data_IF_884250103065
#
_entry.id   IF_884250103065
#
_cell.length_a   1.000
_cell.length_b   1.000
_cell.length_c   1.000
_cell.angle_alpha   90.00
_cell.angle_beta   90.00
_cell.angle_gamma   90.00
#
_symmetry.space_group_name_H-M   'P 1'
#
loop_
_entity.id
_entity.type
_entity.pdbx_description
1 polymer ?
#
# COMPACT_ATOMS: atom_id res chain seq x y z
N UNK A 1 -13.62 -12.40 3.29
CA UNK A 1 -14.10 -11.78 2.44
C UNK A 1 -13.10 -10.60 1.68
N UNK A 2 -13.04 -10.66 0.43
CA UNK A 2 -11.86 -10.20 0.02
C UNK A 2 -12.22 -9.06 -1.04
N UNK A 3 -12.30 -7.55 -1.89
CA UNK A 3 -12.64 -6.66 -2.63
C UNK A 3 -11.57 -5.96 -3.15
N UNK A 4 -11.75 -5.24 -4.34
CA UNK A 4 -10.72 -4.35 -5.03
C UNK A 4 -11.88 -3.09 -6.09
N UNK A 5 -11.46 -2.21 -6.45
CA UNK A 5 -11.80 -1.67 -7.41
C UNK A 5 -11.10 0.03 -7.49
N UNK A 6 -11.56 0.18 -9.15
CA UNK A 6 -10.38 1.39 -9.21
C UNK A 6 -10.62 2.04 -10.46
N UNK A 7 -11.42 3.47 -10.05
CA UNK A 7 -12.53 4.11 -10.78
C UNK A 7 -11.41 5.24 -11.49
N UNK A 8 -11.98 5.61 -12.48
CA UNK A 8 -11.24 6.99 -13.19
C UNK A 8 -11.66 8.34 -12.31
N UNK A 9 -10.85 8.95 -12.59
CA UNK A 9 -10.94 10.21 -11.54
C UNK A 9 -11.56 11.47 -12.22
N UNK A 10 -12.24 12.35 -12.27
CA UNK A 10 -12.94 13.81 -12.52
C UNK A 10 -11.79 14.45 -13.69
N UNK A 11 -10.37 14.44 -13.03
CA UNK A 11 -9.78 15.27 -13.85
C UNK A 11 -9.32 14.33 -14.89
N UNK A 12 -8.84 12.89 -14.80
CA UNK A 12 -8.82 11.98 -16.21
C UNK A 12 -9.87 12.44 -16.92
N UNK A 13 -11.39 11.94 -16.68
CA UNK A 13 -12.46 12.04 -17.54
C UNK A 13 -12.53 13.46 -18.16
N UNK A 14 -12.24 14.57 -17.11
CA UNK A 14 -11.97 15.62 -18.14
C UNK A 14 -11.27 16.14 -19.84
N UNK A 15 -9.85 15.58 -19.30
CA UNK A 15 -8.82 15.46 -20.22
C UNK A 15 -8.37 14.55 -21.05
N UNK A 16 -9.60 13.39 -20.84
CA UNK A 16 -9.74 12.05 -21.65
C UNK A 16 -8.26 11.65 -21.53
N UNK A 17 -7.67 11.16 -20.07
CA UNK A 17 -6.72 9.89 -19.47
C UNK A 17 -7.05 8.80 -19.38
N UNK A 18 -6.82 7.82 -19.33
CA UNK A 18 -6.93 6.64 -18.66
C UNK A 18 -7.09 6.85 -17.25
N UNK A 19 -7.92 5.88 -16.57
CA UNK A 19 -6.97 5.74 -15.04
C UNK A 19 -6.09 5.27 -14.65
N UNK A 20 -4.96 5.71 -14.35
CA UNK A 20 -3.61 5.30 -13.72
C UNK A 20 -3.43 4.43 -12.67
N UNK A 21 -4.56 4.00 -11.98
CA UNK A 21 -4.37 3.19 -10.78
C UNK A 21 -4.91 1.86 -11.26
N UNK A 22 -4.40 1.35 -10.44
CA UNK A 22 -4.86 -0.59 -10.58
C UNK A 22 -4.77 -1.08 -9.18
N UNK A 23 -6.13 -2.22 -8.83
CA UNK A 23 -6.10 -2.62 -7.75
C UNK A 23 -5.92 -4.17 -8.05
N UNK A 24 -5.89 -4.91 -7.18
CA UNK A 24 -6.00 -6.73 -7.57
C UNK A 24 -6.72 -7.00 -5.87
N UNK A 25 -7.63 -7.68 -5.44
CA UNK A 25 -7.81 -8.88 -4.51
C UNK A 25 -8.09 -10.17 -4.82
N UNK A 26 -7.03 -10.64 -4.46
CA UNK A 26 -6.96 -12.08 -4.38
C UNK A 26 -7.43 -13.13 -3.91
N UNK A 27 -7.79 -14.29 -3.65
CA UNK A 27 -7.70 -15.51 -2.79
C UNK A 27 -7.82 -16.79 -3.15
N UNK A 28 -6.91 -17.51 -2.44
CA UNK A 28 -6.58 -18.63 -2.98
C UNK A 28 -8.11 -19.64 -2.13
N UNK A 29 -8.31 -20.19 -4.03
CA UNK A 29 -9.75 -21.41 -3.14
C UNK A 29 -8.65 -22.76 -2.50
N UNK A 30 -7.82 -23.44 -2.10
CA UNK A 30 -6.85 -24.09 -1.51
C UNK A 30 -6.69 -23.57 -0.10
N UNK A 31 -5.66 -22.75 0.68
CA UNK A 31 -5.68 -22.41 1.42
C UNK A 31 -6.29 -21.16 2.09
N UNK A 32 -6.86 -20.66 1.46
CA UNK A 32 -7.69 -19.40 1.94
C UNK A 32 -6.54 -17.80 2.01
N UNK A 33 -5.26 -17.83 1.47
CA UNK A 33 -4.07 -17.04 1.50
C UNK A 33 -4.61 -15.97 0.62
N UNK A 34 -4.45 -15.21 1.24
CA UNK A 34 -5.23 -13.44 0.65
C UNK A 34 -3.71 -12.47 0.02
N UNK A 35 -4.14 -11.80 -1.24
CA UNK A 35 -3.38 -10.69 -1.41
C UNK A 35 -3.91 -9.89 -2.11
N UNK A 36 -3.80 -8.88 -1.66
CA UNK A 36 -4.53 -7.20 -1.96
C UNK A 36 -3.24 -6.38 -1.99
N UNK A 37 -3.55 -5.74 -3.44
CA UNK A 37 -2.79 -4.39 -4.21
C UNK A 37 -3.27 -3.93 -4.58
N UNK A 38 -2.52 -2.03 -4.47
CA UNK A 38 -3.13 -0.73 -4.88
C UNK A 38 -2.29 -0.44 -5.84
N UNK A 39 -2.02 0.02 -7.22
CA UNK A 39 -0.47 0.73 -7.57
C UNK A 39 -1.52 2.13 -8.01
N UNK A 40 -0.55 3.54 -7.85
CA UNK A 40 -1.13 4.59 -8.04
C UNK A 40 0.19 5.30 -9.15
N UNK A 41 -0.67 5.24 -10.07
CA UNK A 41 0.24 5.74 -11.43
C UNK A 41 0.05 7.45 -11.38
N UNK A 42 1.51 7.95 -11.56
CA UNK A 42 1.99 9.43 -11.40
C UNK A 42 0.69 9.77 -12.50
N UNK A 43 0.00 10.98 -11.97
CA UNK A 43 -0.51 11.73 -13.08
C UNK A 43 0.21 12.88 -13.95
N UNK A 44 1.34 13.15 -13.55
CA UNK A 44 1.77 14.55 -14.17
C UNK A 44 2.64 14.02 -16.20
N UNK A 45 2.43 15.37 -16.56
CA UNK A 45 2.54 14.76 -17.94
C UNK A 45 3.96 14.04 -18.68
N UNK A 46 4.34 13.86 -17.84
CA UNK A 46 5.96 13.33 -17.92
C UNK A 46 5.70 11.80 -18.03
N UNK A 47 4.63 11.15 -17.35
CA UNK A 47 4.24 9.86 -17.02
C UNK A 47 3.49 9.54 -17.58
N UNK A 48 3.75 9.27 -19.04
CA UNK A 48 2.68 9.40 -20.17
C UNK A 48 2.33 8.00 -20.48
N UNK A 49 2.81 6.58 -19.70
CA UNK A 49 2.22 5.75 -19.55
C UNK A 49 2.25 4.82 -18.20
N UNK A 50 1.58 5.71 -16.94
CA UNK A 50 1.68 5.42 -15.90
C UNK A 50 0.28 4.44 -15.81
N UNK A 51 -0.52 4.41 -16.32
CA UNK A 51 -1.34 3.37 -16.35
C UNK A 51 -1.17 1.80 -16.96
N UNK A 52 0.00 1.59 -17.80
CA UNK A 52 0.60 0.63 -18.18
C UNK A 52 1.41 0.38 -16.92
N UNK A 53 2.33 1.16 -16.49
CA UNK A 53 3.11 0.87 -14.88
C UNK A 53 2.61 0.61 -14.16
N UNK A 54 1.29 1.20 -13.57
CA UNK A 54 0.50 0.26 -12.42
C UNK A 54 0.06 -0.92 -12.61
N UNK A 55 -0.41 -1.19 -14.03
CA UNK A 55 -1.10 -2.39 -13.98
C UNK A 55 -0.05 -3.58 -14.34
N UNK A 56 1.16 -2.91 -15.13
CA UNK A 56 2.27 -4.27 -14.71
C UNK A 56 2.83 -4.30 -13.74
N UNK A 57 2.71 -3.58 -12.98
CA UNK A 57 3.25 -3.80 -11.31
C UNK A 57 2.76 -4.64 -10.57
N UNK A 58 1.21 -4.34 -10.73
CA UNK A 58 0.23 -4.98 -9.66
C UNK A 58 0.43 -6.71 -10.02
N UNK A 59 0.35 -7.14 -11.64
CA UNK A 59 0.16 -7.92 -11.81
C UNK A 59 1.50 -8.66 -11.91
N UNK A 60 2.99 -8.16 -11.91
CA UNK A 60 3.96 -9.29 -11.46
C UNK A 60 4.06 -9.11 -9.89
N UNK A 61 3.67 -8.29 -9.15
CA UNK A 61 3.56 -8.34 -7.63
C UNK A 61 2.68 -9.21 -7.20
N UNK A 62 1.75 -9.66 -7.98
CA UNK A 62 0.85 -10.64 -7.91
C UNK A 62 1.00 -12.35 -7.64
N UNK A 63 2.05 -12.21 -9.31
CA UNK A 63 2.60 -13.35 -9.50
C UNK A 63 4.09 -13.67 -8.55
N UNK A 64 4.22 -12.52 -8.22
CA UNK A 64 6.22 -12.80 -7.32
C UNK A 64 5.46 -13.40 -5.85
N UNK A 65 4.00 -12.90 -5.24
CA UNK A 65 3.78 -13.18 -3.94
C UNK A 65 2.77 -14.49 -3.95
N UNK A 66 2.24 -14.84 -4.90
CA UNK A 66 2.18 -16.35 -5.15
C UNK A 66 2.95 -17.65 -5.24
N UNK A 67 4.16 -16.97 -5.69
CA UNK A 67 5.22 -17.34 -5.86
C UNK A 67 6.32 -17.87 -4.84
N UNK A 68 6.01 -17.10 -3.76
CA UNK A 68 6.46 -17.04 -2.53
C UNK A 68 5.92 -17.56 -1.45
N UNK A 69 4.61 -17.54 -1.82
CA UNK A 69 3.71 -18.04 -0.53
C UNK A 69 3.53 -19.48 -1.09
N UNK A 70 3.58 -19.54 -2.12
CA UNK A 70 3.47 -20.89 -2.60
C UNK A 70 4.96 -21.81 -3.23
N UNK A 71 5.88 -21.65 -2.72
CA UNK A 71 7.64 -22.36 -3.47
C UNK A 71 7.18 -23.32 -4.17
N UNK A 72 7.83 -23.42 -5.44
CA UNK A 72 7.91 -25.00 -5.87
C UNK A 72 9.09 -25.21 -5.81
N UNK A 73 8.50 -26.74 -4.52
CA UNK A 73 9.87 -27.11 -3.57
C UNK A 73 9.46 -27.06 -2.26
N UNK A 74 10.77 -27.77 -1.50
CA UNK A 74 10.77 -28.13 -0.27
C UNK A 74 10.80 -26.72 0.69
N UNK A 75 10.73 -25.70 0.07
CA UNK A 75 11.03 -24.98 0.21
C UNK A 75 9.64 -23.25 1.21
N UNK A 76 9.03 -24.42 2.04
CA UNK A 76 8.36 -23.21 2.71
C UNK A 76 8.39 -22.20 3.86
N UNK A 77 8.20 -21.78 3.77
CA UNK A 77 8.04 -20.91 5.66
C UNK A 77 7.67 -21.26 6.19
N UNK A 78 8.72 -22.44 7.07
CA UNK A 78 8.14 -23.36 8.27
C UNK A 78 8.01 -22.37 9.62
N UNK A 79 7.55 -22.46 10.98
CA UNK A 79 7.77 -22.67 11.89
C UNK A 79 9.01 -21.36 12.20
N UNK A 80 10.13 -22.02 12.05
CA UNK A 80 11.47 -21.47 12.50
C UNK A 80 11.60 -20.37 11.55
N UNK A 81 11.49 -20.14 10.10
CA UNK A 81 11.48 -19.27 9.40
C UNK A 81 10.65 -17.96 9.66
N UNK A 82 9.40 -18.03 10.57
CA UNK A 82 8.36 -17.18 10.82
C UNK A 82 9.03 -17.05 11.92
N UNK A 83 9.35 -17.66 12.90
CA UNK A 83 9.85 -17.02 14.14
C UNK A 83 11.28 -16.18 14.19
N UNK A 84 12.22 -16.72 13.28
CA UNK A 84 13.39 -15.78 13.24
C UNK A 84 12.96 -14.36 12.03
N UNK A 85 12.21 -14.47 11.73
CA UNK A 85 11.42 -12.79 10.83
C UNK A 85 10.83 -12.29 11.74
N UNK A 86 10.29 -12.91 12.52
CA UNK A 86 9.62 -12.53 13.61
C UNK A 86 10.54 -11.71 14.71
N UNK A 87 11.23 -11.77 15.40
CA UNK A 87 12.45 -11.79 16.13
C UNK A 87 13.39 -10.66 15.53
N UNK A 88 13.18 -10.94 13.89
CA UNK A 88 14.35 -9.62 13.31
C UNK A 88 13.56 -8.37 13.64
N UNK A 89 12.21 -8.34 13.28
CA UNK A 89 11.39 -7.32 13.37
C UNK A 89 10.99 -6.81 14.71
N UNK A 90 10.92 -7.67 15.48
CA UNK A 90 10.87 -7.11 17.22
C UNK A 90 12.19 -6.31 17.60
N UNK A 91 13.40 -6.89 16.91
CA UNK A 91 14.47 -6.49 17.65
C UNK A 91 14.94 -4.90 16.95
N UNK A 92 14.40 -4.38 15.66
CA UNK A 92 14.09 -3.02 14.87
C UNK A 92 13.46 -2.13 15.57
N UNK A 93 12.46 -2.74 15.38
CA UNK A 93 10.76 -1.85 16.43
C UNK A 93 11.53 -1.11 17.68
N UNK A 94 12.29 -2.22 18.50
CA UNK A 94 12.65 -2.12 19.85
C UNK A 94 14.46 -1.16 19.31
N UNK A 95 15.03 -1.40 18.46
CA UNK A 95 15.76 -0.42 18.47
C UNK A 95 15.58 0.94 18.22
N UNK A 96 14.82 0.81 16.67
CA UNK A 96 14.17 2.35 16.68
C UNK A 96 13.64 3.16 17.84
N UNK A 97 12.41 2.04 18.68
CA UNK A 97 11.92 3.13 20.06
C UNK A 97 13.16 3.73 20.83
N UNK A 98 14.31 2.53 21.25
CA UNK A 98 15.38 3.14 21.71
C UNK A 98 15.96 4.09 21.06
N UNK A 99 15.99 4.62 20.36
CA UNK A 99 16.97 5.74 19.34
C UNK A 99 16.20 6.66 19.79
N UNK A 100 14.58 6.22 19.27
CA UNK A 100 13.31 7.42 19.58
C UNK A 100 13.44 8.15 20.79
N UNK A 101 13.61 7.30 21.82
CA UNK A 101 13.70 7.53 23.51
C UNK A 101 14.86 8.39 24.02
N UNK A 102 15.90 8.03 23.13
CA UNK A 102 16.94 8.85 23.44
C UNK A 102 17.49 9.94 22.42
N UNK A 103 16.67 10.44 21.58
CA UNK A 103 16.49 12.15 20.59
C UNK A 103 15.88 12.57 21.59
N UNK A 104 14.64 12.45 22.08
CA UNK A 104 14.02 13.19 23.19
C UNK A 104 14.14 13.99 24.03
N UNK A 105 15.44 13.75 24.81
CA UNK A 105 15.84 15.10 25.47
C UNK A 105 16.01 16.57 24.82
N UNK A 106 16.08 16.38 23.59
CA UNK A 106 17.27 17.35 23.40
C UNK A 106 16.22 18.74 22.43
N UNK A 107 15.19 18.08 22.15
CA UNK A 107 14.15 18.80 21.07
C UNK A 107 12.77 19.48 21.64
N UNK A 108 12.61 18.86 22.76
CA UNK A 108 10.92 18.80 23.50
C UNK A 108 10.34 20.78 23.30
N UNK A 109 11.35 21.73 23.42
CA UNK A 109 10.91 23.22 23.69
C UNK A 109 10.31 23.67 22.35
N UNK A 110 10.19 23.31 21.22
CA UNK A 110 9.74 24.32 20.13
C UNK A 110 8.94 23.27 19.04
N UNK A 111 9.00 22.19 19.28
CA UNK A 111 8.46 21.35 17.93
C UNK A 111 6.42 21.16 18.27
N UNK A 112 5.90 21.60 17.23
CA UNK A 112 4.34 20.95 17.29
C UNK A 112 4.31 19.76 17.25
N UNK A 113 3.64 19.22 17.58
CA UNK A 113 2.57 17.76 17.52
C UNK A 113 3.11 17.58 15.80
N UNK A 114 2.73 17.76 14.63
CA UNK A 114 3.43 17.37 13.27
C UNK A 114 4.82 17.01 12.95
N UNK A 115 5.39 17.82 13.90
CA UNK A 115 6.90 17.94 13.78
C UNK A 115 7.65 16.95 14.60
N UNK A 116 7.26 16.34 15.43
CA UNK A 116 6.89 15.36 16.22
C UNK A 116 6.81 13.72 15.54
N UNK A 117 5.29 13.60 14.86
CA UNK A 117 5.40 12.84 14.13
C UNK A 117 6.37 12.45 12.46
N UNK A 118 6.69 13.94 12.13
CA UNK A 118 7.59 13.75 11.08
C UNK A 118 8.76 13.39 11.59
N UNK A 119 9.27 13.48 12.92
CA UNK A 119 10.73 13.40 13.23
C UNK A 119 10.68 11.71 13.45
N UNK A 120 9.41 11.11 14.43
CA UNK A 120 9.42 9.73 14.48
C UNK A 120 9.20 8.92 13.49
N UNK A 121 8.19 9.49 12.26
CA UNK A 121 8.47 8.44 11.20
C UNK A 121 10.16 8.75 9.91
N UNK A 122 10.81 9.88 10.25
CA UNK A 122 12.22 9.68 9.76
C UNK A 122 13.13 8.55 10.38
N UNK A 123 12.55 8.37 11.77
CA UNK A 123 13.13 7.81 12.55
C UNK A 123 13.08 6.19 12.74
N UNK A 124 11.86 6.17 12.34
CA UNK A 124 10.92 4.58 11.80
C UNK A 124 11.89 4.65 10.64
N UNK A 125 11.84 5.05 9.77
CA UNK A 125 12.60 4.97 8.10
C UNK A 125 13.72 4.95 8.46
N UNK A 126 14.67 5.28 9.07
CA UNK A 126 15.88 5.60 8.91
C UNK A 126 16.55 4.01 9.60
N UNK A 127 15.46 3.93 11.04
CA UNK A 127 16.24 1.84 11.38
C UNK A 127 15.42 1.25 10.46
N UNK A 128 14.70 0.87 9.89
CA UNK A 128 14.15 -0.11 8.54
C UNK A 128 15.23 0.15 7.19
N UNK A 129 16.20 1.28 7.04
CA UNK A 129 16.62 1.50 5.88
C UNK A 129 18.46 1.04 6.19
N UNK A 130 18.84 1.40 7.76
CA UNK A 130 20.05 0.90 8.53
C UNK A 130 20.09 -0.65 8.36
N UNK A 131 19.13 -1.21 8.66
CA UNK A 131 19.19 -2.71 9.26
C UNK A 131 18.80 -3.50 8.33
N UNK A 132 19.49 -3.54 7.24
CA UNK A 132 19.49 -4.93 6.45
C UNK A 132 19.81 -6.33 7.20
N UNK A 133 19.09 -6.84 8.09
CA UNK A 133 19.70 -7.71 8.85
C UNK A 133 19.18 -9.15 7.53
N UNK A 134 20.27 -10.33 7.98
CA UNK A 134 20.01 -11.79 6.59
C UNK A 134 18.81 -12.04 6.72
N UNK A 135 17.77 -11.79 7.87
CA UNK A 135 16.28 -12.17 7.74
C UNK A 135 15.16 -11.65 7.08
N UNK A 136 16.10 -9.91 6.45
CA UNK A 136 15.18 -9.10 5.54
C UNK A 136 15.78 -9.40 4.50
N UNK A 137 16.39 -10.30 3.96
CA UNK A 137 17.20 -10.11 2.40
C UNK A 137 16.36 -10.99 1.38
N UNK A 138 15.50 -11.54 2.64
CA UNK A 138 14.35 -12.65 1.63
C UNK A 138 13.25 -11.25 1.39
N UNK A 139 12.94 -10.32 2.47
CA UNK A 139 12.04 -9.28 1.48
C UNK A 139 12.59 -8.63 0.83
N UNK A 140 14.06 -7.96 0.88
CA UNK A 140 14.94 -7.57 -0.35
C UNK A 140 14.83 -8.62 -1.73
N UNK A 141 14.82 -10.14 -1.72
CA UNK A 141 15.04 -10.43 -2.67
C UNK A 141 13.38 -10.83 -3.39
N UNK A 142 11.98 -10.62 -2.64
CA UNK A 142 11.25 -10.54 -3.32
C UNK A 142 10.90 -9.02 -3.97
N UNK A 143 11.45 -7.69 -3.13
CA UNK A 143 11.20 -6.60 -3.93
C UNK A 143 12.32 -6.26 -5.05
N UNK A 144 13.49 -6.79 -4.72
CA UNK A 144 14.57 -7.06 -6.36
C UNK A 144 13.64 -7.38 -6.96
N UNK A 145 12.95 -8.77 -7.33
CA UNK A 145 12.47 -10.01 -8.04
C UNK A 145 11.24 -9.14 -9.12
N UNK A 146 10.84 -8.30 -7.96
CA UNK A 146 9.41 -7.57 -8.85
C UNK A 146 9.86 -6.68 -9.35
N UNK A 147 10.80 -5.59 -8.83
CA UNK A 147 11.36 -4.49 -9.53
C UNK A 147 12.10 -4.74 -10.96
N UNK A 148 12.86 -6.09 -10.97
CA UNK A 148 13.86 -6.26 -12.09
C UNK A 148 12.87 -6.93 -13.12
N UNK A 149 11.66 -7.85 -12.51
CA UNK A 149 10.17 -8.00 -13.81
C UNK A 149 9.67 -6.93 -14.46
N UNK A 150 9.34 -6.08 -13.27
CA UNK A 150 8.54 -4.90 -14.09
C UNK A 150 9.37 -4.11 -14.83
N UNK A 151 10.92 -3.51 -14.84
CA UNK A 151 11.85 -3.17 -15.81
C UNK A 151 11.72 -4.00 -16.89
N UNK A 152 11.55 -5.44 -16.85
CA UNK A 152 11.97 -5.74 -18.16
C UNK A 152 10.36 -5.77 -18.72
N UNK A 153 8.85 -5.69 -18.42
CA UNK A 153 8.00 -5.65 -19.07
C UNK A 153 7.70 -4.53 -19.23
N UNK A 154 8.41 -3.27 -18.73
CA UNK A 154 7.97 -1.70 -19.13
C UNK A 154 8.90 -1.62 -20.75
N UNK A 155 9.89 -2.17 -20.79
CA UNK A 155 11.28 -2.10 -21.66
C UNK A 155 10.24 -3.28 -22.56
N UNK A 156 9.86 -4.16 -22.56
CA UNK A 156 9.21 -5.08 -23.69
C UNK A 156 7.88 -4.16 -24.30
N UNK A 157 7.20 -3.77 -23.46
CA UNK A 157 5.75 -3.01 -23.74
C UNK A 157 6.86 -1.51 -24.56
N UNK A 158 7.80 -0.68 -24.38
CA UNK A 158 7.98 0.15 -25.08
C UNK A 158 8.46 -0.19 -26.39
N UNK A 159 8.75 -1.56 -26.22
CA UNK A 159 9.51 -2.36 -28.34
C UNK A 159 8.18 -2.56 -28.70
N UNK A 160 7.47 -3.11 -28.27
CA UNK A 160 6.14 -3.72 -28.98
C UNK A 160 4.83 -2.57 -28.91
N UNK A 161 4.83 -1.32 -28.42
CA UNK A 161 4.13 -0.37 -28.51
C UNK A 161 5.54 1.20 -28.30
N UNK A 162 5.99 1.37 -29.53
CA UNK A 162 6.84 2.14 -29.48
C UNK A 162 6.35 3.68 -28.89
N UNK A 163 7.06 4.59 -28.23
CA UNK A 163 6.43 5.89 -28.29
C UNK A 163 5.94 7.18 -29.43
N UNK A 164 5.29 7.42 -29.23
CA UNK A 164 4.72 8.35 -30.44
C UNK A 164 5.45 9.51 -30.41
N UNK A 165 5.63 10.77 -31.26
CA UNK A 165 6.13 12.10 -31.21
C UNK A 165 6.00 12.72 -29.87
N UNK A 166 4.64 12.57 -29.58
CA UNK A 166 3.76 13.58 -28.37
C UNK A 166 4.28 12.87 -27.43
N UNK A 167 3.86 11.57 -26.52
CA UNK A 167 5.01 11.07 -25.99
C UNK A 167 6.14 11.40 -25.43
N UNK A 168 7.29 11.11 -26.50
CA UNK A 168 8.59 11.71 -26.46
C UNK A 168 9.03 12.63 -26.15
N UNK A 169 8.03 13.55 -26.75
CA UNK A 169 7.55 15.41 -25.89
C UNK A 169 7.63 15.34 -24.85
N UNK A 170 6.58 14.97 -24.63
CA UNK A 170 6.12 15.54 -23.09
C UNK A 170 7.26 14.17 -22.34
N UNK A 171 8.08 12.93 -22.29
CA UNK A 171 8.99 12.23 -21.77
C UNK A 171 10.27 13.54 -21.35
N UNK A 172 10.98 13.98 -22.39
CA UNK A 172 11.38 15.06 -22.78
C UNK A 172 12.87 14.50 -22.46
N UNK A 173 13.47 14.75 -21.71
CA UNK A 173 15.54 14.16 -21.39
C UNK A 173 15.17 13.24 -20.06
N UNK A 174 13.84 12.74 -19.89
CA UNK A 174 14.19 11.47 -18.95
C UNK A 174 14.09 10.30 -19.31
N UNK A 175 14.66 9.31 -18.49
CA UNK A 175 14.60 7.56 -18.85
C UNK A 175 13.36 7.54 -18.83
N UNK A 176 13.49 6.12 -20.13
CA UNK A 176 12.19 5.65 -20.25
C UNK A 176 11.42 4.84 -19.27
N UNK A 177 11.97 4.79 -18.02
CA UNK A 177 11.54 4.44 -16.96
C UNK A 177 10.56 5.55 -16.15
N UNK A 178 10.46 6.51 -16.41
CA UNK A 178 9.95 7.50 -15.74
C UNK A 178 8.82 7.85 -16.50
N UNK A 179 8.40 7.08 -17.88
CA UNK A 179 6.96 7.07 -18.38
C UNK A 179 5.98 6.30 -17.95
N UNK A 180 6.15 5.10 -17.05
CA UNK A 180 5.99 4.26 -16.35
C UNK A 180 5.82 4.35 -14.62
N UNK A 181 5.77 5.45 -14.29
CA UNK A 181 5.76 5.75 -12.72
C UNK A 181 5.22 5.67 -11.86
N UNK A 182 5.13 5.26 -11.32
CA UNK A 182 3.73 3.83 -10.25
C UNK A 182 4.28 3.57 -8.95
N UNK A 183 3.62 4.08 -7.78
CA UNK A 183 3.18 3.40 -6.55
C UNK A 183 3.30 1.60 -6.84
N UNK A 184 3.70 0.76 -6.02
CA UNK A 184 3.56 -0.32 -5.11
C UNK A 184 3.25 -0.59 -3.78
N UNK A 185 2.16 -1.00 -3.26
CA UNK A 185 1.30 -1.34 -2.01
C UNK A 185 0.79 -2.37 -2.25
N UNK A 186 1.64 -3.51 -1.22
CA UNK A 186 0.78 -4.68 -0.89
C UNK A 186 0.49 -5.16 0.63
N UNK A 187 -0.59 -6.19 0.44
CA UNK A 187 -0.81 -7.15 1.95
C UNK A 187 -0.87 -8.66 1.34
N UNK A 188 0.02 -9.11 1.76
CA UNK A 188 -0.43 -11.09 1.74
C UNK A 188 -0.57 -11.22 3.50
N UNK A 189 -1.89 -12.34 3.20
CA UNK A 189 -1.52 -12.66 4.44
C UNK A 189 -1.84 -14.73 3.93
N UNK A 190 -1.35 -15.77 4.73
CA UNK A 190 -1.47 -16.65 5.01
C UNK A 190 -2.55 -16.99 6.42
N UNK A 191 -2.26 -18.87 5.99
CA UNK A 191 -2.91 -19.49 7.59
C UNK A 191 -1.93 -18.72 9.13
N UNK A 192 -0.70 -18.93 8.71
CA UNK A 192 0.58 -18.57 9.76
C UNK A 192 1.17 -17.41 10.28
N UNK A 193 1.09 -16.55 9.17
CA UNK A 193 1.57 -15.22 8.93
C UNK A 193 0.66 -14.29 7.96
N UNK A 194 1.10 -12.70 8.24
CA UNK A 194 1.25 -11.73 7.24
C UNK A 194 1.89 -11.04 6.98
N UNK A 195 2.03 -10.60 5.72
CA UNK A 195 3.18 -9.17 5.50
C UNK A 195 2.64 -8.05 4.74
N UNK A 196 3.77 -6.95 4.84
CA UNK A 196 2.60 -6.03 3.85
C UNK A 196 4.06 -4.72 3.40
N UNK A 197 4.10 -4.33 2.27
CA UNK A 197 5.09 -3.86 2.43
C UNK A 197 4.54 -2.78 0.59
N UNK A 198 5.32 -1.88 0.97
CA UNK A 198 4.93 -0.46 0.62
C UNK A 198 5.85 0.25 -0.59
N UNK A 199 6.29 0.71 -1.33
CA UNK A 199 6.75 2.01 -2.06
C UNK A 199 5.67 3.11 -2.59
N UNK A 200 5.79 4.26 -2.08
CA UNK A 200 4.87 5.37 -2.23
C UNK A 200 3.92 5.83 -1.34
N UNK A 201 2.36 6.45 -1.74
CA UNK A 201 2.14 7.36 -0.08
C UNK A 201 0.52 6.66 -0.55
N UNK A 202 0.27 6.16 -0.54
CA UNK A 202 -1.26 5.28 -0.45
C UNK A 202 -1.23 5.04 0.90
N UNK A 203 -2.42 4.73 1.77
CA UNK A 203 -2.54 4.12 3.02
C UNK A 203 -2.59 2.70 2.81
N UNK A 204 -2.30 2.24 3.75
CA UNK A 204 -2.77 0.43 4.28
C UNK A 204 -2.43 0.72 6.08
N UNK A 205 -4.35 0.68 6.44
CA UNK A 205 -4.73 0.97 7.50
C UNK A 205 -5.11 -0.73 7.57
N UNK A 206 -4.87 -1.44 9.19
CA UNK A 206 -5.58 -2.41 9.85
C UNK A 206 -7.04 -2.06 10.58
N UNK A 207 -7.53 -2.76 11.13
CA UNK A 207 -8.95 -2.20 11.83
C UNK A 207 -8.73 -3.58 12.84
N UNK A 208 -8.07 -3.69 14.01
CA UNK A 208 -8.12 -4.29 15.24
C UNK A 208 -9.79 -3.75 16.42
N UNK A 209 -10.04 -4.92 16.71
CA UNK A 209 -11.47 -4.76 17.73
C UNK A 209 -10.93 -4.04 18.98
N UNK A 210 -10.05 -4.22 19.50
CA UNK A 210 -9.95 -3.37 20.56
C UNK A 210 -8.26 -1.78 20.21
N UNK A 211 -8.19 -2.02 18.85
CA UNK A 211 -7.32 -0.91 18.53
C UNK A 211 -7.42 -0.07 17.90
N UNK A 212 -8.51 -0.27 17.10
CA UNK A 212 -9.25 0.71 16.18
C UNK A 212 -8.59 0.31 14.97
N UNK A 213 -8.41 1.45 13.52
CA UNK A 213 -7.74 1.61 12.21
C UNK A 213 -6.58 2.32 12.81
N UNK A 214 -5.21 1.45 12.44
CA UNK A 214 -3.73 1.76 12.43
C UNK A 214 -3.32 1.12 11.07
N UNK A 215 -2.17 2.22 10.64
CA UNK A 215 -1.56 2.20 9.48
C UNK A 215 -0.48 1.20 9.97
N UNK A 216 -0.24 -0.18 9.17
CA UNK A 216 0.44 -1.08 9.14
C UNK A 216 1.92 -0.94 8.70
N UNK A 217 2.05 -0.71 7.54
CA UNK A 217 3.61 -0.28 7.28
C UNK A 217 4.20 1.31 7.65
N UNK A 218 4.99 1.40 8.38
CA UNK A 218 5.83 2.45 8.73
C UNK A 218 5.82 3.57 7.35
N UNK A 219 5.13 4.73 7.93
CA UNK A 219 4.73 6.31 6.68
C UNK A 219 6.61 6.29 6.00
N UNK A 220 5.96 6.83 4.39
CA UNK A 220 7.76 7.33 4.22
C UNK A 220 7.69 8.49 3.93
N UNK A 221 8.99 8.87 5.29
CA UNK A 221 9.54 10.44 5.25
C UNK A 221 10.06 11.14 3.72
N UNK A 222 10.04 10.24 2.96
CA UNK A 222 10.37 11.09 1.51
C UNK A 222 9.34 11.11 1.15
N UNK A 223 8.09 10.88 1.50
CA UNK A 223 6.57 11.14 0.77
C UNK A 223 6.09 12.74 1.54
N UNK A 224 6.53 13.74 0.38
CA UNK A 224 5.97 14.91 1.69
C UNK A 224 5.42 15.41 -0.05
N UNK A 225 4.04 16.54 0.02
CA UNK A 225 3.45 17.26 -0.64
C UNK A 225 3.29 16.26 -1.59
N UNK A 226 3.68 17.33 -3.07
CA UNK A 226 3.51 16.01 -4.17
C UNK A 226 4.70 15.50 -4.61
N UNK A 227 5.78 15.03 -4.01
CA UNK A 227 6.74 13.80 -3.55
C UNK A 227 6.38 13.04 -3.51
N UNK A 228 6.57 11.80 -4.17
CA UNK A 228 6.21 10.17 -3.50
C UNK A 228 7.55 9.37 -3.97
N UNK A 229 7.92 8.20 -2.88
CA UNK A 229 8.56 7.42 -3.59
C UNK A 229 7.61 6.02 -4.65
N UNK A 230 8.79 5.65 -5.78
CA UNK A 230 8.12 5.18 -6.90
C UNK A 230 9.19 3.78 -7.55
N UNK A 231 8.28 3.32 -7.88
CA UNK A 231 9.51 2.13 -9.21
C UNK A 231 10.29 2.91 -9.88
N UNK A 232 9.84 3.87 -10.70
CA UNK A 232 10.58 4.51 -11.42
C UNK A 232 11.82 5.93 -10.98
N UNK A 233 11.66 5.81 -9.59
CA UNK A 233 12.78 6.09 -8.97
C UNK A 233 14.55 5.58 -9.09
N UNK A 234 15.45 6.16 -9.30
CA UNK A 234 16.65 5.62 -9.10
C UNK A 234 17.00 4.69 -7.73
N UNK A 235 17.01 3.43 -8.16
CA UNK A 235 17.39 2.57 -6.84
C UNK A 235 16.28 2.61 -6.38
N UNK A 236 14.81 1.81 -6.34
CA UNK A 236 13.60 1.91 -5.98
C UNK A 236 13.68 0.86 -5.02
N UNK A 237 14.61 -0.25 -4.57
CA UNK A 237 14.50 -1.20 -3.78
C UNK A 237 14.33 -1.32 -2.58
N UNK A 238 15.80 -0.20 -2.03
CA UNK A 238 15.86 -0.04 -0.85
C UNK A 238 14.87 1.30 -0.25
N UNK A 239 13.96 1.85 -1.14
CA UNK A 239 12.95 3.09 -0.46
C UNK A 239 11.27 1.51 -0.31
N UNK A 240 11.86 0.60 -0.19
CA UNK A 240 10.46 -0.20 0.06
C UNK A 240 10.43 -0.50 1.50
N UNK A 241 9.43 -0.02 1.96
CA UNK A 241 9.10 -0.43 3.58
C UNK A 241 7.94 -1.58 3.64
N UNK A 242 8.19 -1.91 4.63
CA UNK A 242 6.98 -3.58 4.90
C UNK A 242 6.98 -3.68 6.51
N UNK A 243 6.19 -4.58 6.64
CA UNK A 243 5.70 -5.02 8.10
C UNK A 243 5.29 -6.41 8.06
N UNK A 244 5.63 -7.29 8.90
CA UNK A 244 5.31 -8.79 9.22
C UNK A 244 5.13 -9.15 10.70
N UNK A 245 3.84 -10.14 10.42
CA UNK A 245 3.37 -10.34 11.60
C UNK A 245 3.70 -12.21 11.48
N UNK A 246 4.11 -12.78 12.36
CA UNK A 246 4.18 -14.82 12.39
C UNK A 246 3.39 -15.08 13.55
N UNK A 247 2.94 -14.41 14.35
CA UNK A 247 2.53 -14.63 15.32
C UNK A 247 0.96 -15.19 15.68
N UNK A 248 0.30 -15.28 13.98
CA UNK A 248 -0.21 -15.46 13.98
C UNK A 248 -1.73 -15.24 14.16
N UNK A 249 -1.91 -14.05 14.87
CA UNK A 249 -2.71 -12.87 14.79
C UNK A 249 -2.90 -11.96 13.99
N UNK A 250 -4.60 -12.51 13.04
CA UNK A 250 -4.87 -11.42 12.08
C UNK A 250 -5.34 -10.34 12.36
N UNK A 251 -5.35 -8.85 11.74
CA UNK A 251 -6.41 -7.86 11.58
C UNK A 251 -7.94 -8.71 11.10
N UNK A 252 -8.36 -7.66 11.79
CA UNK A 252 -10.17 -7.74 11.93
C UNK A 252 -10.48 -7.46 10.02
N UNK A 253 -10.00 -6.41 9.81
CA UNK A 253 -10.10 -6.28 8.41
C UNK A 253 -8.59 -5.11 7.81
N UNK A 254 -8.13 -5.30 6.54
CA UNK A 254 -7.30 -4.24 6.13
C UNK A 254 -7.96 -3.61 4.87
N UNK A 255 -7.35 -2.40 4.98
CA UNK A 255 -7.75 -1.59 3.49
C UNK A 255 -6.71 -1.14 3.21
N UNK A 256 -6.25 -1.62 1.70
CA UNK A 256 -5.19 -0.61 0.60
C UNK A 256 -5.69 0.72 0.23
N UNK A 257 -5.36 1.89 0.24
CA UNK A 257 -6.29 2.54 -0.67
C UNK A 257 -4.96 3.81 -1.33
N UNK A 258 -5.10 4.02 -2.90
CA UNK A 258 -4.57 5.37 -3.21
C UNK A 258 -4.54 6.74 -2.44
N UNK A 259 -3.32 7.71 -2.80
CA UNK A 259 -4.25 8.75 -2.02
C UNK A 259 -5.20 9.70 -2.69
N UNK A 260 -5.67 9.31 -4.10
CA UNK A 260 -7.22 10.11 -3.87
C UNK A 260 -8.08 9.53 -2.82
N UNK A 261 -7.72 8.62 -2.71
CA UNK A 261 -9.19 8.05 -1.17
C UNK A 261 -8.72 9.06 -0.39
N UNK A 262 -7.63 9.28 -0.19
CA UNK A 262 -6.76 9.95 1.11
C UNK A 262 -7.24 11.20 1.26
N UNK A 263 -6.70 11.58 0.31
CA UNK A 263 -6.74 13.54 -0.04
C UNK A 263 -8.48 13.57 0.25
N UNK A 264 -9.22 12.93 -0.31
CA UNK A 264 -10.77 13.20 -0.02
C UNK A 264 -10.81 13.49 1.04
N UNK A 265 -10.21 13.08 2.32
CA UNK A 265 -10.77 12.96 3.28
C UNK A 265 -9.78 14.17 4.05
N UNK A 266 -8.51 14.60 3.55
CA UNK A 266 -7.59 15.37 3.96
C UNK A 266 -6.55 15.25 4.54
N UNK A 267 -5.36 16.04 4.84
CA UNK A 267 -4.17 15.26 5.64
C UNK A 267 -4.36 14.02 6.61
N UNK A 268 -3.92 12.95 6.34
CA UNK A 268 -3.74 12.38 7.39
C UNK A 268 -3.51 12.18 8.78
N UNK A 269 -1.84 13.25 8.35
CA UNK A 269 -1.18 13.63 9.67
C UNK A 269 -1.79 14.17 10.51
N UNK A 270 -3.02 15.18 10.33
CA UNK A 270 -3.63 16.19 10.78
C UNK A 270 -5.23 15.52 11.20
N UNK A 271 -6.10 15.18 11.08
CA UNK A 271 -7.26 14.66 11.27
C UNK A 271 -7.73 12.81 10.64
N UNK A 272 -6.47 11.60 11.02
CA UNK A 272 -6.98 10.62 10.63
C UNK A 272 -8.12 10.08 10.90
N UNK A 273 -8.26 10.61 11.70
CA UNK A 273 -9.92 10.02 12.63
C UNK A 273 -11.03 10.21 11.16
N UNK A 274 -11.02 10.59 10.13
CA UNK A 274 -11.72 11.20 8.90
C UNK A 274 -11.76 9.80 8.39
N UNK A 275 -10.48 9.32 7.51
CA UNK A 275 -10.77 8.24 7.02
C UNK A 275 -10.65 7.34 7.52
N UNK A 276 -10.67 7.48 8.55
CA UNK A 276 -11.20 5.94 10.02
C UNK A 276 -12.49 5.97 10.13
N UNK A 277 -13.66 6.79 9.93
CA UNK A 277 -14.38 7.08 10.20
C UNK A 277 -15.18 6.47 8.76
N UNK A 278 -14.63 6.82 7.51
CA UNK A 278 -14.93 6.18 6.31
C UNK A 278 -14.81 4.97 6.07
N UNK A 279 -13.91 4.31 6.83
CA UNK A 279 -13.43 3.02 6.71
C UNK A 279 -14.48 2.44 7.54
N UNK A 280 -14.66 2.81 8.45
CA UNK A 280 -15.85 1.82 9.85
C UNK A 280 -17.13 2.14 8.77
N UNK A 281 -17.58 3.65 8.49
CA UNK A 281 -18.30 3.13 7.70
C UNK A 281 -18.40 1.95 6.79
N UNK A 282 -17.48 1.94 5.85
CA UNK A 282 -17.61 1.25 5.03
C UNK A 282 -17.59 -0.54 5.32
N UNK A 283 -16.36 -0.58 6.36
CA UNK A 283 -16.52 -2.33 6.95
C UNK A 283 -18.16 -2.33 7.30
N UNK A 284 -18.56 -1.00 8.09
CA UNK A 284 -20.18 -2.19 8.73
C UNK A 284 -21.00 -2.07 7.50
N UNK A 285 -21.38 -1.35 6.03
CA UNK A 285 -21.88 -1.47 5.11
C UNK A 285 -21.42 -3.29 4.66
N UNK A 286 -20.16 -3.58 4.51
CA UNK A 286 -19.44 -4.94 3.93
C UNK A 286 -20.16 -5.90 5.19
N UNK A 287 -20.63 -5.57 6.58
CA UNK A 287 -20.92 -6.75 7.43
C UNK A 287 -22.21 -6.80 7.40
N UNK A 288 -23.08 -5.70 6.99
CA UNK A 288 -24.54 -5.83 7.23
C UNK A 288 -25.05 -6.01 5.74
N UNK A 289 -24.34 -5.57 4.68
CA UNK A 289 -24.97 -5.99 2.99
C UNK A 289 -24.21 -6.69 2.35
N UNK A 290 -23.66 -7.18 2.68
CA UNK A 290 -22.05 -8.14 2.08
C UNK A 290 -21.51 -7.49 1.15
N UNK A 291 -20.97 -8.24 -0.11
CA UNK A 291 -20.01 -8.08 -1.00
C UNK A 291 -20.54 -6.99 -1.65
N UNK A 292 -21.64 -8.10 -2.54
CA UNK A 292 -22.25 -8.03 -4.28
C UNK A 292 -22.72 -6.15 -4.15
N UNK A 293 -23.53 -6.15 -2.60
CA UNK A 293 -24.47 -5.03 -2.67
C UNK A 293 -23.11 -3.23 -2.38
N UNK A 294 -21.96 -3.85 -1.61
CA UNK A 294 -21.44 -2.90 -0.76
C UNK A 294 -20.22 -2.75 -2.08
N UNK A 295 -20.13 -3.22 -2.83
CA UNK A 295 -19.31 -3.05 -4.65
C UNK A 295 -20.16 -2.27 -5.15
N UNK A 296 -21.33 -2.79 -5.80
CA UNK A 296 -22.17 -1.69 -6.16
C UNK A 296 -22.30 0.05 -5.71
N UNK A 297 -22.58 -0.37 -4.42
CA UNK A 297 -22.55 1.53 -3.90
C UNK A 297 -20.96 1.99 -3.73
N UNK A 298 -20.06 1.04 -3.63
CA UNK A 298 -18.79 1.82 -3.64
C UNK A 298 -18.46 2.26 -5.23
N UNK A 299 -18.90 1.64 -6.32
CA UNK A 299 -18.41 2.01 -7.85
C UNK A 299 -19.37 2.71 -8.22
N UNK A 300 -20.37 3.45 -7.78
CA UNK A 300 -21.35 4.60 -7.70
C UNK A 300 -21.06 5.65 -6.73
N UNK A 301 -20.03 5.32 -5.84
CA UNK A 301 -20.13 6.40 -4.89
C UNK A 301 -18.75 7.49 -5.10
N UNK A 302 -17.65 6.46 -5.39
CA UNK A 302 -16.12 6.92 -5.37
C UNK A 302 -15.90 8.20 -6.97
N UNK A 303 -17.05 7.62 -7.62
CA UNK A 303 -16.66 8.77 -9.24
C UNK A 303 -17.24 9.77 -8.41
N UNK A 304 -18.45 9.93 -7.71
CA UNK A 304 -18.90 11.44 -6.69
C UNK A 304 -17.93 11.56 -5.84
N UNK A 305 -17.53 10.73 -5.09
CA UNK A 305 -16.38 11.57 -4.15
C UNK A 305 -15.07 12.27 -4.88
N UNK A 306 -14.47 11.58 -5.94
CA UNK A 306 -13.48 11.99 -6.90
C UNK A 306 -14.11 13.77 -7.32
N UNK A 307 -15.39 13.79 -8.16
CA UNK A 307 -15.95 14.80 -8.43
C UNK A 307 -15.80 16.34 -7.86
N UNK A 308 -15.72 15.93 -6.55
CA UNK A 308 -16.06 16.92 -5.44
C UNK A 308 -14.86 16.95 -4.29
N UNK A 309 -14.17 15.79 -4.03
CA UNK A 309 -12.79 16.34 -3.32
C UNK A 309 -10.98 16.37 -3.98
N UNK A 310 -10.80 15.04 -4.28
CA UNK A 310 -9.36 15.28 -4.95
C UNK A 310 -9.51 15.06 -6.26
N UNK A 311 -10.16 14.94 -7.12
CA UNK A 311 -10.55 14.49 -9.09
C UNK A 311 -9.23 13.62 -9.15
N UNK A 312 -8.79 12.70 -8.43
CA UNK A 312 -8.01 11.65 -8.56
C UNK A 312 -8.52 10.94 -9.21
N UNK A 313 -7.65 9.43 -9.78
CA UNK A 313 -7.97 7.75 -9.91
C UNK A 313 -8.44 7.93 -8.49
N UNK A 314 -9.12 6.78 -8.11
CA UNK A 314 -9.43 6.37 -7.14
C UNK A 314 -8.75 4.82 -6.63
N UNK A 315 -8.69 3.93 -6.31
CA UNK A 315 -8.17 2.39 -5.69
C UNK A 315 -8.19 2.25 -4.74
N UNK A 316 -9.03 1.45 -3.89
CA UNK A 316 -9.03 0.26 -3.10
C UNK A 316 -8.84 -1.01 -3.20
N UNK A 317 -8.64 -1.89 -2.28
CA UNK A 317 -8.55 -3.43 -2.14
C UNK A 317 -8.56 -3.62 -0.76
N UNK A 318 -8.96 -4.64 -0.54
CA UNK A 318 -9.20 -5.31 1.24
C UNK A 318 -9.72 -6.49 1.16
N UNK A 319 -9.65 -7.00 2.59
CA UNK A 319 -10.04 -8.45 3.39
C UNK A 319 -10.62 -7.64 4.70
N UNK A 320 -11.31 -8.56 5.07
CA UNK A 320 -12.45 -8.45 5.78
C UNK A 320 -12.43 -10.04 6.61
N UNK A 321 -11.79 -10.38 7.76
CA UNK A 321 -11.56 -11.58 8.13
C UNK A 321 -12.72 -12.14 9.12
N UNK A 322 -13.62 -12.67 8.33
CA UNK A 322 -14.59 -13.31 8.71
C UNK A 322 -14.86 -14.19 10.13
N UNK A 323 -14.90 -14.16 11.45
CA UNK A 323 -14.41 -15.00 12.49
C UNK A 323 -15.06 -13.29 13.63
N UNK A 324 -15.91 -13.45 14.98
CA UNK A 324 -16.34 -12.89 15.75
C UNK A 324 -17.01 -11.68 15.72
N UNK A 325 -17.36 -10.98 14.68
CA UNK A 325 -17.45 -10.22 14.29
C UNK A 325 -19.30 -9.73 15.09
N UNK A 326 -19.93 -10.98 15.07
CA UNK A 326 -21.53 -10.28 15.36
C UNK A 326 -21.71 -10.65 16.98
N UNK A 327 -20.39 -10.34 17.72
CA UNK A 327 -20.59 -10.44 19.11
C UNK A 327 -20.58 -9.08 19.85
N UNK A 328 -19.64 -7.84 19.12
CA UNK A 328 -18.86 -6.81 20.01
C UNK A 328 -19.14 -5.29 18.92
N UNK A 329 -20.34 -5.27 18.29
CA UNK A 329 -20.45 -3.86 17.58
C UNK A 329 -22.07 -3.28 18.84
N UNK A 330 -21.84 -2.72 19.94
CA UNK A 330 -22.20 -2.30 20.54
C UNK A 330 -23.20 -1.30 19.87
N UNK A 331 -24.40 -1.29 19.87
CA UNK A 331 -25.39 -0.12 18.71
C UNK A 331 -24.95 1.09 19.68
N UNK A 332 -24.13 1.24 21.08
CA UNK A 332 -24.07 2.65 21.57
C UNK A 332 -23.12 3.91 20.75
N UNK A 333 -21.86 3.24 19.74
CA UNK A 333 -21.06 4.25 19.28
C UNK A 333 -21.34 4.36 18.28
N UNK A 334 -22.68 4.51 18.09
CA UNK A 334 -23.00 4.95 16.56
C UNK A 334 -24.39 6.36 16.50
N UNK A 335 -23.90 7.06 17.48
CA UNK A 335 -25.03 8.33 18.07
C UNK A 335 -24.21 9.52 17.80
#
# INVERSE_FOLDING_TARGET
>A
MVFNTSILGASHVKDNKPCQDYSVAWQSEENGAVVLIVCDGHGSDTYVRSDVGSRLAGEIALEAEKRFIFPVGDIRPDSDWIAGVQGAVTARESDVLTRYSEALPRAEEDMTDTDWMRYRQRLEFRGQVKGIYEQDAIFQALFSSIYEKWLEAIHQDARQNPFTEEELSRLGRHKLVKAYGTTLMTYVQTRDFWFAFHIGDGRMLSYGVNQGWRQIVPWDCNCFQNQTTSLCNTDPVPMFRYAFDGTGTFPKAVFCCSDGIEDSYGDYDVAPERLHNYFSGLLNVFVHEGKESTMCKLEEFLPKLSAVASKDDMSIAGVINEGDYHQNIDEDELT
#
